data_IF_431548790809
#
_entry.id   IF_431548790809
#
_cell.length_a   1.000
_cell.length_b   1.000
_cell.length_c   1.000
_cell.angle_alpha   90.00
_cell.angle_beta   90.00
_cell.angle_gamma   90.00
#
_symmetry.space_group_name_H-M   'P 1'
#
loop_
_entity.id
_entity.type
_entity.pdbx_description
1 polymer ?
#
# COMPACT_ATOMS: atom_id res chain seq x y z
N UNK A 1 -19.99 14.75 14.16
CA UNK A 1 -19.56 13.49 14.64
C UNK A 1 -18.51 12.98 14.31
N UNK A 2 -16.96 13.39 14.45
CA UNK A 2 -16.06 12.76 13.56
C UNK A 2 -15.35 11.61 14.77
N UNK A 3 -15.63 10.59 14.49
CA UNK A 3 -14.90 9.21 15.26
C UNK A 3 -13.45 9.39 15.17
N UNK A 4 -12.51 10.13 15.96
CA UNK A 4 -10.97 10.71 15.93
C UNK A 4 -10.56 9.08 16.52
N UNK A 5 -10.04 7.95 15.54
CA UNK A 5 -9.82 6.82 15.44
C UNK A 5 -8.31 7.01 15.86
N UNK A 6 -8.08 7.16 17.21
CA UNK A 6 -6.34 6.64 17.61
C UNK A 6 -5.48 5.53 17.27
N UNK A 7 -4.59 5.83 16.85
CA UNK A 7 -3.29 4.87 15.99
C UNK A 7 -3.57 3.56 16.55
N UNK A 8 -3.51 3.46 17.76
CA UNK A 8 -3.47 2.17 18.52
C UNK A 8 -4.88 1.23 18.32
N UNK A 9 -5.76 2.31 18.23
CA UNK A 9 -6.73 1.59 17.73
C UNK A 9 -6.97 1.00 16.28
N UNK A 10 -6.14 1.53 15.28
CA UNK A 10 -6.36 1.03 14.28
C UNK A 10 -5.40 -0.14 14.04
N UNK A 11 -4.03 -0.21 14.98
CA UNK A 11 -3.37 -1.11 14.68
C UNK A 11 -3.87 -2.31 15.49
N UNK A 12 -4.65 -2.26 16.33
CA UNK A 12 -5.58 -3.37 16.83
C UNK A 12 -6.29 -3.78 15.68
N UNK A 13 -7.19 -3.29 15.01
CA UNK A 13 -7.98 -3.54 13.79
C UNK A 13 -6.94 -4.16 12.62
N UNK A 14 -6.07 -3.25 12.23
CA UNK A 14 -5.30 -4.13 11.13
C UNK A 14 -4.87 -5.60 11.55
N UNK A 15 -4.28 -6.05 13.23
CA UNK A 15 -3.71 -7.04 13.42
C UNK A 15 -4.61 -8.25 13.48
N UNK A 16 -6.10 -8.14 13.80
CA UNK A 16 -7.21 -8.67 13.34
C UNK A 16 -7.46 -8.94 12.36
N UNK A 17 -7.70 -8.19 10.91
CA UNK A 17 -7.66 -8.49 9.91
C UNK A 17 -6.50 -9.65 9.28
N UNK A 18 -5.72 -9.59 10.14
CA UNK A 18 -4.41 -10.30 9.56
C UNK A 18 -3.33 -9.68 8.78
N UNK A 19 -3.54 -8.51 9.00
CA UNK A 19 -2.03 -7.69 8.52
C UNK A 19 -1.30 -7.33 9.63
N UNK A 20 0.40 -7.49 8.96
CA UNK A 20 1.00 -7.84 10.11
C UNK A 20 1.83 -6.36 9.89
N UNK A 21 1.83 -6.50 8.72
CA UNK A 21 2.74 -4.46 8.63
C UNK A 21 2.05 -3.79 7.38
N UNK A 22 2.37 -2.50 7.71
CA UNK A 22 2.09 -1.42 6.94
C UNK A 22 3.43 -0.85 6.71
N UNK A 23 3.85 -0.54 5.62
CA UNK A 23 4.77 0.48 5.26
C UNK A 23 4.97 1.26 3.93
N UNK A 24 5.07 2.49 3.80
CA UNK A 24 5.30 3.15 2.74
C UNK A 24 6.32 3.17 2.34
N UNK A 25 6.17 3.41 1.24
CA UNK A 25 7.42 3.10 -0.10
C UNK A 25 7.80 4.65 -0.54
N UNK A 26 8.75 5.42 -0.40
CA UNK A 26 9.16 6.27 -0.87
C UNK A 26 9.56 6.26 -2.79
N UNK A 27 8.71 5.70 -3.43
CA UNK A 27 8.78 5.14 -5.18
C UNK A 27 9.18 6.39 -5.45
N UNK A 28 10.30 6.80 -6.60
CA UNK A 28 9.87 7.84 -8.02
C UNK A 28 9.28 7.39 -9.38
N UNK A 29 9.28 5.94 -9.41
CA UNK A 29 8.76 5.01 -10.07
C UNK A 29 8.19 4.14 -9.76
N UNK A 30 6.95 3.69 -10.23
CA UNK A 30 6.85 2.42 -10.90
C UNK A 30 6.38 1.46 -12.18
N UNK A 31 7.11 0.31 -12.53
CA UNK A 31 7.34 0.12 -13.72
C UNK A 31 6.43 -1.31 -13.50
N UNK A 32 5.19 -1.67 -14.51
CA UNK A 32 4.53 -2.91 -14.36
C UNK A 32 5.18 -3.15 -15.89
N UNK A 33 5.70 -4.38 -15.75
CA UNK A 33 6.47 -5.30 -17.00
C UNK A 33 5.33 -6.36 -17.56
N UNK A 34 3.97 -5.91 -18.33
CA UNK A 34 3.36 -6.99 -18.31
C UNK A 34 3.28 -7.81 -19.98
N UNK A 35 2.96 -8.85 -20.12
CA UNK A 35 3.51 -9.42 -21.46
C UNK A 35 2.56 -8.88 -22.89
N UNK A 36 2.11 -7.56 -22.95
CA UNK A 36 1.46 -7.00 -23.82
C UNK A 36 1.98 -5.24 -23.70
N UNK A 37 2.13 -4.82 -22.40
CA UNK A 37 2.68 -3.66 -22.09
C UNK A 37 3.18 -3.66 -21.23
N UNK A 38 4.01 -2.37 -21.25
CA UNK A 38 4.65 -1.75 -20.27
C UNK A 38 3.76 -0.54 -18.96
N UNK A 39 3.65 -0.11 -18.44
CA UNK A 39 3.21 0.67 -17.68
C UNK A 39 3.91 1.23 -16.53
N UNK A 40 3.81 2.86 -16.76
CA UNK A 40 5.00 3.58 -15.96
C UNK A 40 4.25 4.54 -15.03
N UNK A 41 4.43 4.48 -13.74
CA UNK A 41 3.53 5.41 -12.79
C UNK A 41 4.96 6.20 -12.10
N UNK A 42 4.67 7.57 -12.37
CA UNK A 42 5.58 8.40 -11.78
C UNK A 42 5.24 9.33 -10.40
N UNK A 43 5.85 9.15 -9.60
CA UNK A 43 5.64 9.42 -8.64
C UNK A 43 4.64 8.98 -7.29
N UNK A 44 4.07 7.89 -7.40
CA UNK A 44 3.33 6.96 -6.96
C UNK A 44 3.06 6.78 -5.05
N UNK A 45 2.55 6.89 -4.83
CA UNK A 45 2.14 6.58 -3.37
C UNK A 45 1.86 4.84 -3.30
N UNK A 46 2.90 4.68 -2.85
CA UNK A 46 3.32 2.91 -2.13
C UNK A 46 3.09 2.88 -1.27
N UNK A 47 2.08 1.41 -0.69
CA UNK A 47 2.01 1.05 0.38
C UNK A 47 3.01 -0.41 0.31
N UNK A 48 3.19 -0.85 0.85
CA UNK A 48 3.48 -2.66 1.20
C UNK A 48 3.14 -3.23 2.69
N UNK A 49 1.96 -3.82 2.22
CA UNK A 49 1.44 -4.21 3.50
C UNK A 49 1.64 -6.05 3.37
N UNK A 50 1.96 -6.44 4.45
CA UNK A 50 1.97 -7.60 4.50
C UNK A 50 0.65 -8.66 5.40
N UNK A 51 0.17 -9.50 4.64
CA UNK A 51 -1.40 -10.02 5.12
C UNK A 51 -1.21 -11.64 5.12
N UNK A 52 -1.13 -12.09 6.34
CA UNK A 52 -1.08 -13.66 6.27
C UNK A 52 0.01 -14.16 5.30
N UNK A 53 1.34 -13.94 5.60
CA UNK A 53 2.32 -14.19 4.28
C UNK A 53 2.44 -14.41 3.29
N UNK A 54 1.10 -13.05 2.45
CA UNK A 54 1.00 -12.83 1.28
C UNK A 54 1.56 -10.82 1.30
N UNK A 55 2.24 -10.62 0.30
CA UNK A 55 3.24 -9.22 0.60
C UNK A 55 1.76 -8.51 -0.63
N UNK A 56 1.20 -7.65 -0.23
CA UNK A 56 0.67 -6.63 -1.47
C UNK A 56 1.13 -5.23 -1.64
N UNK A 57 1.65 -5.18 -2.33
CA UNK A 57 1.68 -3.43 -2.85
C UNK A 57 0.36 -2.47 -3.67
N UNK A 58 -0.04 -1.72 -2.66
CA UNK A 58 -1.12 -0.91 -3.33
C UNK A 58 0.04 0.52 -3.70
N UNK A 59 -0.89 0.63 -5.19
CA UNK A 59 -0.11 1.90 -5.83
C UNK A 59 -1.31 2.60 -5.91
N UNK A 60 -1.05 4.18 -5.10
CA UNK A 60 -2.18 4.94 -5.58
C UNK A 60 -1.79 6.33 -6.50
N UNK A 61 -2.68 6.65 -7.12
CA UNK A 61 -2.20 8.50 -7.87
C UNK A 61 -0.89 8.03 -9.02
N UNK A 62 -0.13 9.33 -9.17
CA UNK A 62 0.52 9.19 -10.64
C UNK A 62 0.16 9.79 -11.61
N UNK A 63 1.01 10.29 -12.26
CA UNK A 63 0.92 11.05 -13.67
C UNK A 63 1.80 9.68 -14.55
N UNK A 64 0.30 9.59 -15.78
CA UNK A 64 0.75 8.16 -16.44
C UNK A 64 1.82 9.17 -18.02
#
# INVERSE_FOLDING_TARGET
>A
MGIKIRESDLKKIMRQIGISSQETIEAEEVVIIGKQKKIHIKEPNVFKIVMQGQTLYQIIGGSR
#
